data_IF_434390617931
#
_entry.id   IF_434390617931
#
_cell.length_a   1.000
_cell.length_b   1.000
_cell.length_c   1.000
_cell.angle_alpha   90.00
_cell.angle_beta   90.00
_cell.angle_gamma   90.00
#
_symmetry.space_group_name_H-M   'P 1'
#
loop_
_entity.id
_entity.type
_entity.pdbx_description
1 polymer ?
#
# COMPACT_ATOMS: atom_id res chain seq x y z
N UNK A 1 -28.08 39.65 66.87
CA UNK A 1 -26.51 39.59 67.50
C UNK A 1 -26.25 38.27 66.19
N UNK A 2 -25.28 38.09 66.20
CA UNK A 2 -24.41 36.93 65.79
C UNK A 2 -24.84 35.78 65.34
N UNK A 3 -24.16 35.67 64.40
CA UNK A 3 -23.21 34.89 63.26
C UNK A 3 -23.57 34.75 61.77
N UNK A 4 -22.90 35.77 61.02
CA UNK A 4 -21.10 35.07 60.47
C UNK A 4 -21.26 34.09 60.18
N UNK A 5 -21.54 32.85 59.26
CA UNK A 5 -20.75 32.26 58.45
C UNK A 5 -20.00 32.30 57.35
N UNK A 6 -18.92 32.41 57.00
CA UNK A 6 -18.14 32.53 56.00
C UNK A 6 -17.42 30.89 55.83
N UNK A 7 -18.24 30.24 54.82
CA UNK A 7 -17.69 28.69 54.59
C UNK A 7 -17.17 29.19 52.88
N UNK A 8 -15.98 29.43 52.49
CA UNK A 8 -14.96 28.60 52.32
C UNK A 8 -14.80 27.89 50.81
N UNK A 9 -14.62 28.28 49.84
CA UNK A 9 -14.33 27.76 49.11
C UNK A 9 -14.26 26.83 48.33
N UNK A 10 -15.11 26.57 47.35
CA UNK A 10 -15.15 25.09 46.75
C UNK A 10 -15.38 25.79 45.69
N UNK A 11 -14.30 26.63 44.49
CA UNK A 11 -14.04 26.50 43.27
C UNK A 11 -13.84 25.27 42.97
N UNK A 12 -14.83 24.73 42.34
CA UNK A 12 -14.38 23.48 41.39
C UNK A 12 -13.44 23.72 40.07
N UNK A 13 -12.19 23.47 40.72
CA UNK A 13 -11.57 23.25 39.82
C UNK A 13 -11.86 22.66 37.77
N UNK A 14 -12.22 22.58 37.67
CA UNK A 14 -13.02 21.91 36.40
C UNK A 14 -11.93 22.13 35.23
N UNK A 15 -11.38 21.09 35.42
CA UNK A 15 -10.32 20.30 34.48
C UNK A 15 -10.87 20.51 33.27
N UNK A 16 -10.94 21.00 32.51
CA UNK A 16 -11.43 20.80 30.81
C UNK A 16 -9.86 20.63 30.43
N UNK A 17 -10.04 19.07 30.30
CA UNK A 17 -9.13 18.02 29.78
C UNK A 17 -9.60 18.23 28.28
N UNK A 18 -9.18 19.27 27.13
CA UNK A 18 -8.84 19.61 25.99
C UNK A 18 -8.27 18.57 25.27
N UNK A 19 -9.25 17.75 24.92
CA UNK A 19 -8.24 16.47 24.17
C UNK A 19 -8.70 17.20 22.60
N UNK A 20 -7.43 18.03 22.34
CA UNK A 20 -7.06 18.13 21.18
C UNK A 20 -7.02 17.06 20.32
N UNK A 21 -8.53 16.26 19.71
CA UNK A 21 -8.07 15.27 18.35
C UNK A 21 -7.33 16.12 17.73
N UNK A 22 -5.99 16.01 17.73
CA UNK A 22 -5.09 16.49 16.45
C UNK A 22 -5.73 15.54 15.26
N UNK A 23 -6.11 17.09 14.34
CA UNK A 23 -7.01 16.26 12.96
C UNK A 23 -5.15 16.64 12.19
N UNK A 24 -4.64 14.92 12.16
CA UNK A 24 -3.63 14.49 11.61
C UNK A 24 -3.64 14.31 10.41
N UNK A 25 -3.98 15.32 9.44
CA UNK A 25 -4.22 15.28 7.93
C UNK A 25 -4.81 13.46 7.27
N UNK A 26 -5.76 13.13 7.15
CA UNK A 26 -5.78 11.53 7.84
C UNK A 26 -6.21 10.86 6.24
N UNK A 27 -4.80 10.15 5.08
CA UNK A 27 -4.75 9.85 4.20
C UNK A 27 -4.95 8.74 4.07
N UNK A 28 -5.03 7.83 2.96
CA UNK A 28 -4.85 6.29 3.04
C UNK A 28 -3.44 6.37 2.57
N UNK A 29 -2.43 4.80 3.16
CA UNK A 29 -0.88 5.27 2.88
C UNK A 29 -0.50 3.88 2.14
N UNK A 30 0.10 3.43 1.69
CA UNK A 30 0.52 2.03 0.80
C UNK A 30 1.66 1.76 1.55
N UNK A 31 1.82 0.48 2.25
CA UNK A 31 3.15 -0.08 2.55
C UNK A 31 3.25 -1.26 2.08
N UNK A 32 4.08 -1.64 1.30
CA UNK A 32 4.28 -3.16 0.53
C UNK A 32 5.45 -4.08 1.67
N UNK A 33 5.25 -5.13 1.92
CA UNK A 33 6.45 -5.73 2.49
C UNK A 33 7.58 -5.90 1.58
N UNK A 34 7.57 -6.02 0.33
CA UNK A 34 8.37 -5.69 -1.13
C UNK A 34 8.14 -5.51 -2.30
N UNK A 35 8.52 -4.37 -2.92
CA UNK A 35 8.72 -3.87 -4.01
C UNK A 35 9.15 -4.47 -5.05
N UNK A 36 9.82 -5.54 -5.38
CA UNK A 36 10.61 -6.51 -5.88
C UNK A 36 10.89 -7.49 -5.93
N UNK A 37 10.98 -8.59 -7.37
CA UNK A 37 11.16 -10.10 -7.24
C UNK A 37 12.05 -10.17 -7.80
N UNK A 38 13.37 -10.63 -7.99
CA UNK A 38 14.12 -11.21 -9.02
C UNK A 38 13.66 -12.34 -8.74
N UNK A 39 13.47 -13.30 -10.18
CA UNK A 39 13.39 -14.63 -10.83
C UNK A 39 14.72 -15.17 -11.26
N UNK A 40 15.91 -14.52 -11.43
CA UNK A 40 16.83 -14.77 -11.87
C UNK A 40 16.70 -15.06 -13.37
N UNK A 41 17.66 -16.27 -13.23
CA UNK A 41 17.37 -16.92 -14.95
C UNK A 41 16.27 -17.81 -15.08
N UNK A 42 15.93 -17.49 -16.45
CA UNK A 42 14.12 -18.45 -16.45
C UNK A 42 14.43 -18.59 -18.47
N UNK A 43 14.01 -19.16 -19.15
CA UNK A 43 13.60 -20.11 -20.21
C UNK A 43 12.98 -18.89 -20.68
N UNK A 44 13.32 -18.59 -22.02
CA UNK A 44 12.27 -17.92 -23.06
C UNK A 44 10.85 -18.92 -23.09
N UNK A 45 9.72 -18.24 -22.67
CA UNK A 45 8.12 -18.61 -22.89
C UNK A 45 7.70 -19.11 -21.82
N UNK A 46 8.89 -19.13 -20.53
CA UNK A 46 8.35 -18.84 -19.23
C UNK A 46 7.03 -18.21 -18.57
N UNK A 47 5.86 -18.80 -17.93
CA UNK A 47 5.66 -17.83 -17.30
C UNK A 47 5.79 -17.65 -15.56
N UNK A 48 6.44 -16.44 -15.17
CA UNK A 48 6.09 -16.65 -13.67
C UNK A 48 5.00 -15.40 -13.13
N UNK A 49 5.03 -15.83 -12.04
CA UNK A 49 3.81 -15.32 -10.81
C UNK A 49 4.59 -14.96 -9.63
N UNK A 50 4.36 -13.41 -8.89
CA UNK A 50 4.09 -13.15 -7.82
C UNK A 50 3.36 -12.19 -7.14
N UNK A 51 3.62 -12.54 -5.93
CA UNK A 51 1.88 -11.45 -5.12
C UNK A 51 2.84 -10.80 -4.68
N UNK A 52 2.65 -9.69 -4.32
CA UNK A 52 2.93 -8.57 -3.79
C UNK A 52 1.75 -8.03 -2.73
N UNK A 53 2.41 -8.30 -1.25
CA UNK A 53 1.29 -7.66 -0.26
C UNK A 53 1.85 -6.44 0.07
N UNK A 54 0.39 -5.65 -0.11
CA UNK A 54 0.50 -4.25 0.78
C UNK A 54 -0.39 -3.86 1.70
N UNK A 55 -0.16 -3.20 2.69
CA UNK A 55 -0.89 -2.81 3.83
C UNK A 55 -1.53 -1.25 3.82
N UNK A 56 -2.67 -1.11 4.03
CA UNK A 56 -3.05 0.06 4.20
C UNK A 56 -2.49 1.09 5.84
N UNK A 57 -1.52 1.55 5.81
CA UNK A 57 -1.01 2.55 7.28
C UNK A 57 -1.48 3.43 7.83
N UNK A 58 -2.43 3.85 7.00
CA UNK A 58 -3.26 5.28 6.69
C UNK A 58 -4.48 5.37 7.52
N UNK A 59 -5.03 6.20 7.94
CA UNK A 59 -6.44 6.52 8.73
C UNK A 59 -7.41 6.69 7.72
N UNK A 60 -7.32 6.38 6.40
CA UNK A 60 -8.28 6.49 5.37
C UNK A 60 -8.77 5.07 4.84
N UNK A 61 -9.88 4.90 4.18
CA UNK A 61 -9.86 3.47 3.43
C UNK A 61 -8.65 3.68 2.16
N UNK A 62 -7.88 2.60 1.67
CA UNK A 62 -7.22 2.66 0.45
C UNK A 62 -8.16 2.41 -0.73
N UNK A 63 -7.94 3.27 -2.12
CA UNK A 63 -8.74 2.94 -3.37
C UNK A 63 -8.09 2.38 -4.15
N UNK A 64 -7.89 1.29 -4.48
CA UNK A 64 -6.86 0.84 -5.80
C UNK A 64 -7.89 1.38 -7.10
N UNK A 65 -7.83 2.91 -7.51
CA UNK A 65 -8.39 2.67 -8.97
C UNK A 65 -7.78 2.20 -9.78
N UNK A 66 -6.55 2.07 -10.46
CA UNK A 66 -5.82 1.63 -11.45
C UNK A 66 -4.68 0.22 -11.33
N UNK A 67 -4.34 -0.36 -12.13
CA UNK A 67 -2.43 -1.36 -11.68
C UNK A 67 -2.51 -1.66 -13.48
N UNK A 68 -1.57 -0.53 -13.86
CA UNK A 68 -1.07 -0.75 -15.28
C UNK A 68 0.26 -1.20 -15.26
N UNK A 69 0.64 -2.52 -16.10
CA UNK A 69 1.57 -2.70 -16.86
C UNK A 69 2.23 -2.06 -18.12
N UNK A 70 3.91 -1.64 -18.08
CA UNK A 70 3.97 -1.23 -19.32
C UNK A 70 4.07 -1.87 -20.54
N UNK A 71 3.89 -3.40 -20.12
CA UNK A 71 3.98 -4.07 -21.60
C UNK A 71 2.23 -5.27 -21.17
N UNK A 72 2.00 -5.60 -22.61
CA UNK A 72 1.11 -6.60 -22.24
C UNK A 72 1.72 -8.40 -22.06
N UNK A 73 3.41 -7.90 -21.73
CA UNK A 73 3.64 -9.47 -21.46
C UNK A 73 3.68 -9.70 -19.56
N UNK A 74 3.11 -8.31 -19.29
CA UNK A 74 2.85 -8.37 -18.05
C UNK A 74 1.56 -8.30 -17.23
N UNK A 75 0.64 -9.36 -16.49
CA UNK A 75 -0.99 -8.92 -16.43
C UNK A 75 -1.06 -9.40 -15.09
N UNK A 76 -1.37 -7.90 -14.54
CA UNK A 76 -1.87 -7.65 -12.96
C UNK A 76 -3.27 -8.30 -12.68
N UNK A 77 -3.73 -8.33 -11.07
CA UNK A 77 -4.99 -8.81 -10.76
C UNK A 77 -4.66 -8.45 -9.40
N UNK A 78 -5.69 -7.85 -9.01
CA UNK A 78 -5.56 -6.70 -7.56
C UNK A 78 -6.88 -6.62 -6.93
N UNK A 79 -7.53 -6.37 -5.54
CA UNK A 79 -8.63 -6.12 -5.03
C UNK A 79 -9.48 -4.97 -5.80
N UNK A 80 -10.92 -4.77 -6.21
CA UNK A 80 -11.93 -3.88 -6.45
C UNK A 80 -12.13 -2.71 -5.01
N UNK A 81 -12.57 -3.85 -3.98
CA UNK A 81 -12.63 -3.35 -2.36
C UNK A 81 -11.81 -2.40 -2.49
N UNK A 82 -12.44 -1.34 -1.50
CA UNK A 82 -11.20 -0.58 -0.73
C UNK A 82 -11.08 -1.59 0.80
N UNK A 83 -9.47 -1.20 0.81
CA UNK A 83 -8.55 -1.54 1.81
C UNK A 83 -8.76 -1.15 3.19
N UNK A 84 -9.62 -1.07 4.12
CA UNK A 84 -9.72 -0.41 5.58
C UNK A 84 -8.04 -0.39 6.48
N UNK A 85 -7.93 0.61 6.85
CA UNK A 85 -6.77 0.82 7.73
C UNK A 85 -6.79 -0.10 8.48
N UNK A 86 -5.10 -0.50 8.58
CA UNK A 86 -4.36 -1.30 9.47
C UNK A 86 -4.26 -2.75 8.20
N UNK A 87 -4.94 -2.91 7.34
CA UNK A 87 -5.51 -4.14 6.88
C UNK A 87 -4.44 -4.22 5.54
N UNK A 88 -4.38 -5.41 5.07
CA UNK A 88 -3.70 -6.32 4.06
C UNK A 88 -4.58 -6.26 2.58
N UNK A 89 -3.92 -6.50 1.81
CA UNK A 89 -4.72 -6.83 0.32
C UNK A 89 -3.55 -7.35 -0.57
N UNK A 90 -3.49 -8.08 -2.02
CA UNK A 90 -2.70 -8.72 -2.35
C UNK A 90 -2.81 -8.34 -4.20
N UNK A 91 -1.63 -8.07 -4.14
CA UNK A 91 -1.33 -7.72 -6.00
C UNK A 91 -0.82 -8.78 -6.66
N UNK A 92 -1.57 -9.69 -7.32
CA UNK A 92 -1.10 -10.95 -8.19
C UNK A 92 -0.61 -9.96 -9.51
N UNK A 93 0.89 -10.91 -9.73
CA UNK A 93 1.61 -9.85 -11.27
C UNK A 93 2.08 -11.19 -11.79
N UNK A 94 1.59 -11.60 -13.26
CA UNK A 94 2.28 -11.97 -13.83
C UNK A 94 3.18 -12.05 -14.92
N UNK A 95 4.45 -12.30 -15.13
CA UNK A 95 5.48 -11.92 -16.32
C UNK A 95 5.46 -13.23 -17.46
N UNK A 96 5.01 -12.78 -18.61
CA UNK A 96 4.97 -13.79 -19.73
C UNK A 96 6.27 -13.54 -20.55
N UNK A 97 7.35 -14.48 -20.59
CA UNK A 97 8.54 -14.46 -21.11
C UNK A 97 8.93 -14.54 -22.78
N UNK A 98 7.47 -14.75 -23.43
CA UNK A 98 7.52 -15.05 -24.78
C UNK A 98 8.04 -14.07 -25.36
N UNK A 99 9.03 -14.90 -26.75
CA UNK A 99 9.68 -13.48 -27.64
C UNK A 99 10.09 -12.14 -26.30
N UNK A 100 10.65 -13.27 -25.25
CA UNK A 100 11.86 -11.51 -24.86
C UNK A 100 13.12 -12.55 -24.19
N UNK A 101 14.14 -11.91 -24.65
CA UNK A 101 15.33 -12.43 -23.78
C UNK A 101 16.57 -11.15 -23.31
N UNK A 102 17.51 -11.23 -22.65
CA UNK A 102 18.22 -11.11 -21.85
C UNK A 102 17.56 -10.47 -19.87
N UNK A 103 18.02 -9.56 -19.92
CA UNK A 103 17.26 -8.91 -18.19
C UNK A 103 16.22 -7.78 -18.75
N UNK A 104 15.39 -8.12 -17.96
CA UNK A 104 13.97 -7.83 -18.07
C UNK A 104 13.79 -7.14 -16.97
N UNK A 105 13.14 -6.32 -16.90
CA UNK A 105 12.44 -5.27 -15.96
C UNK A 105 10.81 -5.06 -15.95
N UNK A 106 10.02 -5.89 -15.19
CA UNK A 106 8.67 -5.53 -15.79
C UNK A 106 8.53 -5.07 -14.71
N UNK A 107 8.01 -3.21 -14.97
CA UNK A 107 7.10 -2.53 -14.17
C UNK A 107 6.10 -2.27 -14.14
N UNK A 108 5.11 -2.52 -12.76
CA UNK A 108 3.81 -2.55 -12.78
C UNK A 108 3.49 -1.08 -11.81
N UNK A 109 2.47 -0.36 -12.06
CA UNK A 109 2.24 1.08 -11.61
C UNK A 109 0.88 0.79 -10.79
N UNK A 110 0.83 1.46 -9.93
CA UNK A 110 -0.37 1.13 -8.72
C UNK A 110 -1.00 2.79 -8.54
N UNK A 111 -2.07 2.63 -8.98
CA UNK A 111 -2.79 3.79 -9.06
C UNK A 111 -3.81 3.91 -7.64
N UNK A 112 -3.50 5.36 -6.95
CA UNK A 112 -4.77 4.74 -5.30
C UNK A 112 -4.97 6.28 -4.72
N UNK A 113 -6.24 6.16 -4.28
CA UNK A 113 -6.47 7.37 -3.16
C UNK A 113 -4.99 8.03 -2.06
N UNK A 114 -4.30 6.70 -2.35
CA UNK A 114 -3.10 7.33 -0.75
C UNK A 114 -2.77 8.75 -0.98
N UNK A 115 -1.59 9.25 0.02
CA UNK A 115 -1.28 10.35 0.07
C UNK A 115 -0.23 10.27 -1.28
N UNK A 116 0.51 9.17 -1.27
CA UNK A 116 1.29 8.60 -2.78
C UNK A 116 0.46 8.24 -3.99
N UNK A 117 -0.11 8.52 -4.72
CA UNK A 117 -1.16 8.82 -5.95
C UNK A 117 -0.93 7.09 -6.64
N UNK A 118 1.12 6.92 -7.03
CA UNK A 118 1.65 5.97 -7.59
C UNK A 118 2.78 5.69 -6.99
N UNK A 119 2.29 4.49 -6.61
CA UNK A 119 3.43 3.29 -6.23
C UNK A 119 4.25 2.50 -7.21
N UNK A 120 4.78 2.00 -7.23
CA UNK A 120 5.66 1.11 -8.09
C UNK A 120 5.90 -0.31 -7.57
N UNK A 121 5.77 -1.69 -8.49
CA UNK A 121 6.53 -2.83 -7.77
C UNK A 121 7.13 -3.55 -9.34
N UNK A 122 8.20 -4.38 -9.36
CA UNK A 122 8.75 -4.74 -10.80
C UNK A 122 9.03 -6.19 -9.98
N UNK A 123 9.45 -7.36 -11.57
CA UNK A 123 9.31 -8.30 -11.40
C UNK A 123 10.97 -8.06 -12.51
N UNK A 124 12.10 -8.85 -12.13
CA UNK A 124 12.91 -8.83 -12.60
C UNK A 124 13.65 -10.27 -12.94
N UNK A 125 13.85 -10.11 -14.07
CA UNK A 125 14.71 -11.35 -14.83
C UNK A 125 15.83 -11.45 -15.93
N UNK A 126 16.31 -12.76 -15.84
CA UNK A 126 17.25 -12.80 -17.08
C UNK A 126 16.44 -13.85 -17.85
N UNK A 127 16.46 -13.76 -19.51
CA UNK A 127 15.65 -14.47 -20.13
C UNK A 127 16.75 -14.95 -20.85
N UNK A 128 16.80 -16.25 -20.74
CA UNK A 128 18.04 -17.00 -21.28
C UNK A 128 16.73 -17.64 -22.65
N UNK A 129 17.74 -17.81 -23.54
CA UNK A 129 17.40 -18.36 -25.15
C UNK A 129 16.44 -19.90 -24.99
N UNK A 130 15.30 -20.23 -25.83
CA UNK A 130 15.28 -21.66 -25.80
C UNK A 130 15.97 -22.96 -26.34
N UNK A 131 16.54 -23.36 -25.73
CA UNK A 131 17.28 -24.94 -25.98
C UNK A 131 16.27 -25.29 -26.95
N UNK A 132 17.00 -25.23 -27.63
CA UNK A 132 16.20 -26.43 -29.23
C UNK A 132 16.56 -27.97 -28.75
#
# INVERSE_FOLDING_TARGET
>A
MKKLGVLFSLFAFVLVFQASAQDQGSGAVITFKEKSVDFGDIVQGAKVEHTFTLTNTGSAPLVISNVAATCGCTVPSWPKEPVAPGKSAEIKVSFNSAGKMGKQNSVVRIYSNALEPIEKVSLISNVLPKTN
#
